data_IF_513434540505
#
_entry.id   IF_513434540505
#
_cell.length_a   1.000
_cell.length_b   1.000
_cell.length_c   1.000
_cell.angle_alpha   90.00
_cell.angle_beta   90.00
_cell.angle_gamma   90.00
#
_symmetry.space_group_name_H-M   'P 1'
#
loop_
_entity.id
_entity.type
_entity.pdbx_description
1 polymer ?
#
# COMPACT_ATOMS: atom_id res chain seq x y z
N UNK A 1 -48.04 -9.08 37.48
CA UNK A 1 -47.27 -8.45 35.95
C UNK A 1 -47.01 -6.76 35.88
N UNK A 2 -45.86 -6.58 35.34
CA UNK A 2 -45.51 -5.37 35.22
C UNK A 2 -46.77 -3.95 34.32
N UNK A 3 -46.94 -3.00 34.99
CA UNK A 3 -47.16 -1.59 34.56
C UNK A 3 -46.89 -1.50 33.31
N UNK A 4 -47.63 -0.93 32.60
CA UNK A 4 -47.60 -0.33 31.33
C UNK A 4 -46.20 0.68 31.45
N UNK A 5 -46.56 1.95 32.94
CA UNK A 5 -44.64 2.16 32.74
C UNK A 5 -43.46 1.66 32.80
N UNK A 6 -43.84 0.19 33.73
CA UNK A 6 -42.41 -0.32 34.31
C UNK A 6 -42.31 -0.88 32.43
N UNK A 7 -43.26 -1.22 32.01
CA UNK A 7 -42.32 -1.99 30.43
C UNK A 7 -41.93 -0.62 29.90
N UNK A 8 -42.59 0.46 29.66
CA UNK A 8 -41.99 1.84 28.97
C UNK A 8 -40.76 1.91 28.99
N UNK A 9 -40.54 2.16 30.57
CA UNK A 9 -38.84 2.14 31.49
C UNK A 9 -38.07 1.56 31.09
N UNK A 10 -38.53 0.06 30.77
CA UNK A 10 -37.74 -0.82 30.67
C UNK A 10 -37.14 -0.51 28.99
N UNK A 11 -38.15 -0.38 27.91
CA UNK A 11 -37.83 -0.44 26.46
C UNK A 11 -37.03 1.20 26.52
N UNK A 12 -37.65 2.38 26.93
CA UNK A 12 -36.31 3.40 26.87
C UNK A 12 -35.08 3.53 27.29
N UNK A 13 -34.86 2.42 28.05
CA UNK A 13 -33.54 1.72 28.21
C UNK A 13 -32.83 1.00 27.40
N UNK A 14 -33.24 0.45 26.42
CA UNK A 14 -32.53 0.14 25.34
C UNK A 14 -32.03 0.97 24.45
N UNK A 15 -30.86 0.54 23.54
CA UNK A 15 -30.19 1.09 22.12
C UNK A 15 -31.23 1.60 21.51
N UNK A 16 -31.24 2.89 21.11
CA UNK A 16 -32.11 3.78 20.17
C UNK A 16 -32.65 2.78 18.93
N UNK A 17 -31.84 1.96 18.18
CA UNK A 17 -32.02 1.25 17.00
C UNK A 17 -33.12 0.23 17.67
N UNK A 18 -33.07 -0.29 18.74
CA UNK A 18 -33.93 -1.07 19.48
C UNK A 18 -35.16 -0.63 19.68
N UNK A 19 -35.25 0.46 20.40
CA UNK A 19 -36.48 1.58 20.51
C UNK A 19 -37.06 1.75 19.25
N UNK A 20 -36.31 2.00 18.10
CA UNK A 20 -37.03 2.10 16.56
C UNK A 20 -37.65 1.08 16.23
N UNK A 21 -37.10 -0.17 16.37
CA UNK A 21 -37.68 -1.46 15.93
C UNK A 21 -38.85 -2.23 16.57
N UNK A 22 -38.78 -1.55 17.44
CA UNK A 22 -39.92 -1.66 19.08
C UNK A 22 -41.34 -1.02 18.23
N UNK A 23 -40.77 0.70 17.79
CA UNK A 23 -41.40 1.11 17.57
C UNK A 23 -42.25 1.30 16.27
N UNK A 24 -41.36 0.64 15.08
CA UNK A 24 -42.23 0.26 14.15
C UNK A 24 -42.98 -1.08 13.72
N UNK A 25 -42.22 -2.37 14.53
CA UNK A 25 -43.30 -3.32 14.82
C UNK A 25 -44.76 -2.70 15.80
N UNK A 26 -44.63 -1.51 16.39
CA UNK A 26 -45.95 -1.80 17.16
C UNK A 26 -46.79 -0.52 16.15
N UNK A 27 -46.24 0.06 15.48
CA UNK A 27 -46.96 0.39 14.27
C UNK A 27 -47.21 0.62 12.87
N UNK A 28 -46.62 -0.34 12.47
CA UNK A 28 -46.11 -0.62 11.38
C UNK A 28 -47.30 0.23 10.47
N UNK A 29 -48.67 -0.79 10.51
CA UNK A 29 -49.51 0.00 9.23
C UNK A 29 -50.35 1.05 9.64
N UNK A 30 -50.12 1.41 10.85
CA UNK A 30 -50.62 2.88 11.36
C UNK A 30 -49.68 4.01 10.66
N UNK A 31 -48.63 4.43 10.74
CA UNK A 31 -47.34 5.34 10.79
C UNK A 31 -45.89 4.75 10.44
N UNK A 32 -45.62 3.74 10.87
CA UNK A 32 -44.25 3.11 10.84
C UNK A 32 -43.77 3.43 9.28
N UNK A 33 -45.17 2.17 8.60
CA UNK A 33 -44.37 2.25 7.02
C UNK A 33 -43.89 3.57 6.53
N UNK A 34 -45.18 4.60 6.23
CA UNK A 34 -44.98 6.18 5.77
C UNK A 34 -43.45 6.10 6.32
N UNK A 35 -43.33 6.29 7.49
CA UNK A 35 -42.33 7.52 7.92
C UNK A 35 -41.22 6.54 8.35
N UNK A 36 -40.58 4.88 7.88
CA UNK A 36 -39.10 4.55 8.12
C UNK A 36 -38.00 5.26 7.86
N UNK A 37 -37.74 5.79 6.53
CA UNK A 37 -36.31 7.18 6.10
C UNK A 37 -36.51 7.48 7.98
N UNK A 38 -37.56 8.44 8.16
CA UNK A 38 -37.15 9.51 9.10
C UNK A 38 -37.31 9.41 10.30
N UNK A 39 -38.00 7.77 10.82
CA UNK A 39 -37.39 6.78 11.70
C UNK A 39 -36.10 6.60 12.21
N UNK A 40 -35.30 6.37 10.55
CA UNK A 40 -34.08 5.80 10.57
C UNK A 40 -33.25 7.38 10.55
N UNK A 41 -33.50 8.19 10.29
CA UNK A 41 -32.56 9.85 10.35
C UNK A 41 -32.88 9.99 11.99
N UNK A 42 -34.06 9.62 12.32
CA UNK A 42 -34.41 9.77 13.46
C UNK A 42 -33.11 9.55 14.82
N UNK A 43 -32.85 7.69 14.65
CA UNK A 43 -32.18 7.27 15.02
C UNK A 43 -30.95 7.57 15.24
N UNK A 44 -30.56 7.90 14.03
CA UNK A 44 -28.95 8.06 13.54
C UNK A 44 -28.47 9.72 13.93
N UNK A 45 -29.66 10.71 14.13
CA UNK A 45 -29.21 11.75 14.53
C UNK A 45 -28.76 11.89 16.32
N UNK A 46 -29.47 11.03 17.18
CA UNK A 46 -29.73 10.67 18.16
C UNK A 46 -28.52 9.85 18.68
N UNK A 47 -27.80 8.87 18.00
CA UNK A 47 -26.73 8.22 18.11
C UNK A 47 -25.77 9.40 17.81
N UNK A 48 -25.67 9.87 16.55
CA UNK A 48 -25.14 11.23 16.54
C UNK A 48 -24.64 12.16 17.64
N UNK A 49 -25.46 12.42 18.04
CA UNK A 49 -25.26 13.64 19.00
C UNK A 49 -25.51 13.33 20.20
N UNK A 50 -25.32 11.84 20.85
CA UNK A 50 -25.39 11.50 21.70
C UNK A 50 -23.98 10.83 21.70
N UNK A 51 -22.91 11.99 21.78
CA UNK A 51 -21.49 11.69 21.51
C UNK A 51 -20.70 11.18 23.02
N UNK A 52 -21.58 11.05 23.57
CA UNK A 52 -20.63 9.84 25.25
C UNK A 52 -21.03 8.37 24.71
N UNK A 53 -22.44 8.01 24.65
CA UNK A 53 -22.60 6.53 24.53
C UNK A 53 -23.30 6.02 22.17
N UNK A 54 -23.16 7.33 22.02
CA UNK A 54 -23.44 6.71 20.37
C UNK A 54 -24.19 5.78 20.62
N UNK A 55 -23.87 4.69 19.73
CA UNK A 55 -24.45 3.65 19.12
C UNK A 55 -25.29 2.41 20.48
N UNK A 56 -24.66 3.13 21.64
CA UNK A 56 -25.01 2.21 23.09
C UNK A 56 -25.93 3.33 23.74
N UNK A 57 -26.09 4.57 23.38
CA UNK A 57 -27.11 5.66 23.94
C UNK A 57 -28.26 4.78 24.08
N UNK A 58 -29.25 5.27 25.17
CA UNK A 58 -30.91 5.13 25.13
C UNK A 58 -31.64 6.40 25.89
N UNK A 59 -31.09 7.07 25.93
CA UNK A 59 -32.16 8.40 26.29
C UNK A 59 -30.74 10.09 26.29
N UNK A 60 -31.26 10.96 25.84
CA UNK A 60 -30.99 12.35 25.65
C UNK A 60 -31.40 13.12 26.69
N UNK A 61 -30.10 14.05 27.25
CA UNK A 61 -30.36 14.71 28.21
C UNK A 61 -31.05 16.30 27.77
N UNK A 62 -31.42 17.05 28.23
CA UNK A 62 -32.32 18.48 28.17
C UNK A 62 -31.26 19.03 27.19
N UNK A 63 -30.36 19.35 27.41
CA UNK A 63 -29.27 20.29 26.54
C UNK A 63 -29.38 19.55 24.95
N UNK A 64 -29.26 17.87 24.87
CA UNK A 64 -28.72 17.60 24.25
C UNK A 64 -29.95 16.93 23.51
N UNK A 65 -30.94 16.86 23.86
CA UNK A 65 -32.17 16.59 23.39
C UNK A 65 -32.90 18.15 22.22
N UNK A 66 -32.55 19.54 23.40
CA UNK A 66 -33.17 20.88 23.14
C UNK A 66 -31.95 20.85 21.76
N UNK A 67 -30.64 20.71 21.21
CA UNK A 67 -29.80 20.49 20.24
C UNK A 67 -30.56 19.50 18.72
N UNK A 68 -31.05 18.46 19.63
CA UNK A 68 -31.65 17.48 18.41
C UNK A 68 -32.88 17.62 17.86
N UNK A 69 -33.84 18.80 18.55
CA UNK A 69 -35.27 19.22 18.02
C UNK A 69 -34.90 20.21 17.23
N UNK A 70 -33.96 21.21 17.76
CA UNK A 70 -33.22 22.24 16.82
C UNK A 70 -32.94 22.06 15.23
N UNK A 71 -32.22 20.88 15.66
CA UNK A 71 -31.83 20.51 13.95
C UNK A 71 -32.93 19.68 13.04
N UNK A 72 -34.28 20.12 13.67
CA UNK A 72 -35.18 19.55 12.53
C UNK A 72 -36.24 20.50 12.13
N UNK A 73 -35.99 21.63 12.75
CA UNK A 73 -36.80 22.71 12.49
C UNK A 73 -37.78 23.69 12.89
N UNK A 74 -37.48 23.21 14.09
CA UNK A 74 -38.28 24.37 15.40
C UNK A 74 -37.40 25.00 16.22
N UNK A 75 -36.94 26.31 15.55
CA UNK A 75 -36.14 27.58 16.69
C UNK A 75 -37.24 27.76 17.43
N UNK A 76 -37.68 27.05 18.36
CA UNK A 76 -38.34 26.98 20.02
C UNK A 76 -37.13 28.00 20.61
N UNK A 77 -37.98 28.84 20.89
CA UNK A 77 -37.54 29.61 22.24
C UNK A 77 -37.35 28.32 23.47
N UNK A 78 -36.30 29.02 24.53
CA UNK A 78 -36.12 27.83 25.61
C UNK A 78 -37.18 28.18 26.23
N UNK A 79 -38.22 28.47 25.88
CA UNK A 79 -39.94 28.49 27.33
C UNK A 79 -40.40 27.03 25.89
N UNK A 80 -40.80 27.51 25.05
CA UNK A 80 -41.34 26.82 24.31
C UNK A 80 -41.32 25.25 23.90
N UNK A 81 -39.82 25.24 24.30
CA UNK A 81 -38.81 23.69 24.05
C UNK A 81 -39.02 23.14 25.52
N UNK A 82 -39.39 24.00 26.58
CA UNK A 82 -39.23 23.18 27.75
C UNK A 82 -40.63 22.59 28.02
N UNK A 83 -41.79 23.41 27.10
CA UNK A 83 -43.46 22.94 27.47
C UNK A 83 -42.94 21.77 26.40
N UNK A 84 -42.24 21.62 25.28
CA UNK A 84 -42.03 20.39 24.45
C UNK A 84 -41.96 19.17 25.08
N UNK A 85 -40.43 19.48 25.59
CA UNK A 85 -39.41 18.40 26.29
C UNK A 85 -40.55 17.77 27.87
N UNK A 86 -41.44 18.62 28.21
CA UNK A 86 -42.31 18.21 29.13
C UNK A 86 -43.32 17.05 28.56
N UNK A 87 -44.06 17.83 27.04
CA UNK A 87 -44.79 16.68 26.63
C UNK A 87 -44.22 15.32 26.26
N UNK A 88 -42.67 15.39 26.04
CA UNK A 88 -42.20 14.21 24.93
C UNK A 88 -41.80 12.88 26.42
N UNK A 89 -41.31 13.80 27.70
CA UNK A 89 -40.97 13.34 28.97
C UNK A 89 -41.81 12.84 29.83
N UNK A 90 -42.57 11.41 29.18
CA UNK A 90 -43.58 10.56 29.04
C UNK A 90 -43.74 10.00 31.17
N UNK A 91 -42.19 9.26 31.23
CA UNK A 91 -42.02 8.82 32.22
C UNK A 91 -41.19 10.07 33.26
N UNK A 92 -41.25 11.24 33.17
CA UNK A 92 -41.09 12.00 33.85
C UNK A 92 -39.42 12.41 34.94
N UNK A 93 -38.53 11.59 33.53
CA UNK A 93 -37.27 11.63 33.82
C UNK A 93 -35.86 12.68 33.67
N UNK A 94 -36.86 13.40 33.22
CA UNK A 94 -36.18 14.60 32.67
C UNK A 94 -34.87 14.49 31.38
N UNK A 95 -35.02 13.46 30.90
CA UNK A 95 -34.04 12.82 29.52
C UNK A 95 -35.43 12.36 28.55
N UNK A 96 -34.88 12.40 26.97
CA UNK A 96 -35.96 11.88 26.08
C UNK A 96 -35.57 11.18 25.48
N UNK A 97 -35.89 9.55 25.38
CA UNK A 97 -35.76 8.78 25.06
C UNK A 97 -36.67 8.44 23.25
N UNK A 98 -35.81 7.79 21.88
CA UNK A 98 -36.53 7.74 21.17
C UNK A 98 -37.91 7.68 20.87
N UNK A 99 -38.52 6.13 21.54
CA UNK A 99 -39.60 6.17 21.83
C UNK A 99 -40.57 7.41 22.04
N UNK A 100 -40.19 7.94 23.00
CA UNK A 100 -40.79 9.14 23.64
C UNK A 100 -41.39 10.38 22.43
N UNK A 101 -39.28 10.17 22.04
CA UNK A 101 -39.92 11.17 20.99
C UNK A 101 -40.66 10.88 19.56
N UNK A 102 -40.98 9.76 19.17
CA UNK A 102 -42.03 8.97 18.67
C UNK A 102 -43.33 8.73 18.38
N UNK A 103 -43.46 8.88 20.08
CA UNK A 103 -44.94 8.93 20.57
C UNK A 103 -45.27 10.35 20.29
N UNK A 104 -44.90 11.36 20.46
CA UNK A 104 -44.87 12.72 20.93
C UNK A 104 -45.06 13.10 19.47
N UNK A 105 -44.10 12.49 18.15
CA UNK A 105 -43.98 12.76 16.75
C UNK A 105 -45.33 12.50 15.85
N UNK A 106 -45.56 11.05 16.40
CA UNK A 106 -46.41 10.55 15.31
C UNK A 106 -47.91 10.19 15.97
N UNK A 107 -47.89 10.27 17.82
CA UNK A 107 -49.29 9.59 18.26
C UNK A 107 -49.23 10.50 19.79
N UNK A 108 -48.71 11.92 19.25
CA UNK A 108 -49.44 12.76 20.24
C UNK A 108 -50.62 12.38 20.78
N UNK A 109 -52.01 12.03 19.80
CA UNK A 109 -53.08 12.62 20.19
C UNK A 109 -53.81 11.04 20.10
N UNK A 110 -53.08 9.92 20.72
CA UNK A 110 -53.55 8.64 20.84
C UNK A 110 -53.92 8.38 22.43
N UNK A 111 -54.65 8.76 23.24
CA UNK A 111 -54.20 8.04 24.43
C UNK A 111 -53.97 7.00 24.90
N UNK A 112 -53.71 5.37 24.00
CA UNK A 112 -53.96 4.16 23.93
C UNK A 112 -52.64 4.22 23.68
N UNK A 113 -51.42 4.83 22.87
CA UNK A 113 -50.19 5.00 22.02
C UNK A 113 -48.96 4.40 23.24
N UNK A 114 -49.06 4.73 24.34
CA UNK A 114 -48.54 4.09 25.25
C UNK A 114 -48.72 2.44 25.48
N UNK A 115 -50.07 2.27 25.74
CA UNK A 115 -50.38 0.57 26.51
C UNK A 115 -50.02 -0.30 24.93
N UNK A 116 -50.24 0.32 23.81
CA UNK A 116 -50.00 -0.35 22.69
C UNK A 116 -48.35 -0.65 21.93
N UNK A 117 -47.73 0.15 22.17
CA UNK A 117 -45.97 0.39 22.33
C UNK A 117 -45.83 -0.70 23.19
N UNK A 118 -46.13 -0.73 24.38
CA UNK A 118 -45.36 -2.03 25.20
C UNK A 118 -45.80 -3.14 25.31
N UNK A 119 -47.15 -3.45 24.66
CA UNK A 119 -47.68 -4.67 24.42
C UNK A 119 -47.64 -5.27 23.01
N UNK A 120 -47.07 -4.68 21.83
CA UNK A 120 -47.06 -5.00 20.92
C UNK A 120 -46.50 -6.35 20.78
N UNK A 121 -46.56 -7.32 19.48
CA UNK A 121 -46.35 -8.31 19.02
C UNK A 121 -44.89 -7.86 18.76
N UNK A 122 -43.50 -8.41 19.45
CA UNK A 122 -42.25 -8.39 18.85
C UNK A 122 -41.28 -9.49 18.35
N UNK A 123 -42.34 -10.21 17.87
CA UNK A 123 -42.09 -11.79 17.10
C UNK A 123 -41.27 -12.83 17.96
N UNK A 124 -41.22 -13.75 16.96
CA UNK A 124 -39.55 -14.54 17.63
C UNK A 124 -38.61 -14.00 17.80
N UNK A 125 -37.94 -13.99 19.04
CA UNK A 125 -36.64 -13.23 20.04
C UNK A 125 -35.31 -14.67 19.28
N UNK A 126 -35.59 -15.38 19.42
CA UNK A 126 -34.59 -16.51 18.60
C UNK A 126 -34.30 -16.13 17.01
N UNK A 127 -35.75 -15.85 16.22
CA UNK A 127 -34.75 -15.56 14.88
C UNK A 127 -34.67 -14.19 14.53
N UNK A 128 -35.05 -13.29 15.16
CA UNK A 128 -34.39 -11.91 15.35
C UNK A 128 -33.35 -11.83 15.83
N UNK A 129 -32.73 -12.57 16.77
CA UNK A 129 -31.28 -12.55 17.40
C UNK A 129 -30.33 -13.49 16.55
N UNK A 130 -30.85 -14.52 15.31
CA UNK A 130 -29.98 -15.02 14.62
C UNK A 130 -30.25 -14.40 13.46
N UNK A 131 -30.97 -13.42 13.25
CA UNK A 131 -30.95 -12.61 11.81
C UNK A 131 -29.86 -11.51 11.45
N UNK A 132 -29.91 -10.95 12.83
CA UNK A 132 -29.21 -9.80 14.08
C UNK A 132 -27.72 -10.28 13.86
N UNK A 133 -27.46 -11.45 14.03
CA UNK A 133 -26.29 -12.31 14.18
C UNK A 133 -25.44 -11.78 13.13
N UNK A 134 -26.12 -12.94 11.64
CA UNK A 134 -25.62 -12.80 10.66
C UNK A 134 -25.12 -11.73 9.91
N UNK A 135 -26.13 -10.74 10.07
CA UNK A 135 -25.88 -9.44 9.89
C UNK A 135 -24.56 -8.26 10.06
N UNK A 136 -24.20 -8.95 11.71
CA UNK A 136 -22.92 -8.54 12.41
C UNK A 136 -21.60 -9.31 12.34
N UNK A 137 -21.58 -10.88 11.47
CA UNK A 137 -21.00 -11.52 10.93
C UNK A 137 -20.83 -11.09 9.74
N UNK A 138 -21.96 -10.42 8.83
CA UNK A 138 -21.34 -10.32 7.53
C UNK A 138 -21.08 -8.60 7.43
N UNK A 139 -21.10 -8.05 8.75
CA UNK A 139 -20.53 -6.24 8.82
C UNK A 139 -18.78 -6.75 9.00
N UNK A 140 -18.43 -7.59 10.02
CA UNK A 140 -17.52 -8.06 10.50
C UNK A 140 -16.58 -8.50 9.00
N UNK A 141 -16.80 -9.56 8.65
CA UNK A 141 -16.49 -9.73 7.26
C UNK A 141 -16.05 -8.87 6.23
N UNK A 142 -17.55 -7.72 6.17
CA UNK A 142 -17.03 -6.66 5.15
C UNK A 142 -15.86 -5.75 5.98
N UNK A 143 -15.65 -5.51 6.78
CA UNK A 143 -14.70 -4.88 7.62
C UNK A 143 -13.43 -5.23 7.78
N UNK A 144 -13.32 -6.49 7.43
CA UNK A 144 -11.87 -7.38 7.34
C UNK A 144 -11.77 -7.14 5.73
N UNK A 145 -12.50 -7.25 4.63
CA UNK A 145 -12.50 -7.15 3.50
C UNK A 145 -11.81 -5.76 2.89
N UNK A 146 -12.36 -5.04 3.90
CA UNK A 146 -11.63 -3.44 3.37
C UNK A 146 -10.39 -3.34 3.79
N UNK A 147 -10.11 -4.05 5.23
CA UNK A 147 -9.03 -3.80 5.39
C UNK A 147 -7.80 -4.63 4.71
N UNK A 148 -8.14 -5.79 4.57
CA UNK A 148 -7.16 -6.37 3.05
C UNK A 148 -6.63 -6.06 1.96
N UNK A 149 -8.18 -5.35 1.11
CA UNK A 149 -8.12 -4.28 0.00
C UNK A 149 -7.06 -3.20 0.08
N UNK A 150 -7.03 -2.81 1.87
CA UNK A 150 -6.19 -1.91 1.98
C UNK A 150 -5.02 -1.93 1.63
N UNK A 151 -4.49 -3.43 2.72
CA UNK A 151 -3.33 -3.66 2.55
C UNK A 151 -2.67 -4.03 0.87
N UNK A 152 -3.49 -4.79 -0.29
CA UNK A 152 -2.94 -5.13 -1.34
C UNK A 152 -2.83 -3.93 -2.06
N UNK A 153 -3.62 -2.48 -1.94
CA UNK A 153 -3.36 -1.56 -2.79
C UNK A 153 -1.78 -1.10 -2.54
N UNK A 154 -1.68 -1.13 -0.48
CA UNK A 154 -0.41 -0.30 -0.72
C UNK A 154 0.83 -1.54 -1.25
N UNK A 155 0.73 -2.52 -0.83
CA UNK A 155 1.41 -3.71 -1.65
C UNK A 155 1.78 -3.52 -3.37
N UNK A 156 0.49 -3.37 -3.93
CA UNK A 156 0.58 -2.71 -5.47
C UNK A 156 1.41 -1.64 -5.68
N UNK A 157 1.33 -0.38 -4.43
CA UNK A 157 2.23 0.81 -4.74
C UNK A 157 3.57 0.39 -4.46
N UNK A 158 3.99 -0.46 -3.70
CA UNK A 158 5.39 -1.05 -3.07
C UNK A 158 6.05 -1.71 -4.62
N UNK A 159 5.01 -2.89 -4.99
CA UNK A 159 5.51 -3.56 -6.02
C UNK A 159 6.21 -2.07 -7.72
N UNK A 160 5.03 -1.28 -7.65
CA UNK A 160 5.45 -0.34 -9.34
C UNK A 160 6.37 0.21 -8.78
N UNK A 161 7.22 0.87 -7.27
CA UNK A 161 8.29 1.50 -7.04
C UNK A 161 9.18 1.11 -7.18
N UNK A 162 8.97 -0.51 -6.82
CA UNK A 162 10.45 -1.26 -6.30
C UNK A 162 10.59 -1.80 -7.87
N UNK A 163 9.52 -2.00 -9.03
CA UNK A 163 9.90 -2.05 -10.29
C UNK A 163 10.69 -0.94 -10.97
N UNK A 164 10.58 0.25 -10.68
CA UNK A 164 10.57 1.55 -11.35
C UNK A 164 12.54 1.39 -10.94
N UNK A 165 12.52 1.52 -9.50
CA UNK A 165 14.07 1.49 -9.17
C UNK A 165 14.84 0.10 -9.72
N UNK A 166 14.30 -1.08 -9.99
CA UNK A 166 15.00 -1.84 -10.84
C UNK A 166 15.19 -1.35 -12.50
N UNK A 167 14.10 -0.90 -13.25
CA UNK A 167 14.26 -0.48 -14.27
C UNK A 167 15.37 0.52 -14.56
N UNK A 168 15.84 1.55 -13.38
CA UNK A 168 16.46 2.50 -13.30
C UNK A 168 17.65 2.24 -13.25
N UNK A 169 17.91 0.92 -12.39
CA UNK A 169 19.28 0.07 -12.16
C UNK A 169 19.85 -0.32 -12.97
N UNK A 170 18.73 -1.08 -14.06
CA UNK A 170 19.36 -1.99 -14.96
C UNK A 170 19.45 -1.08 -16.08
N UNK A 171 19.08 0.37 -16.34
CA UNK A 171 19.67 1.68 -17.60
C UNK A 171 20.60 1.68 -17.05
N UNK A 172 20.77 1.73 -15.85
CA UNK A 172 22.18 2.65 -15.30
C UNK A 172 23.60 1.52 -15.47
N UNK A 173 23.25 -0.10 -15.27
CA UNK A 173 24.60 -1.00 -15.52
C UNK A 173 24.73 -1.51 -17.05
N UNK A 174 23.49 -0.48 -17.70
CA UNK A 174 23.75 -0.80 -19.47
C UNK A 174 24.84 0.61 -19.86
N UNK A 175 24.10 1.69 -19.19
CA UNK A 175 25.26 2.84 -19.56
C UNK A 175 26.67 2.52 -18.92
N UNK A 176 26.68 2.29 -17.73
CA UNK A 176 28.12 1.90 -17.65
C UNK A 176 28.90 1.24 -18.18
N UNK A 177 28.05 -0.52 -18.33
CA UNK A 177 28.82 -0.93 -19.75
C UNK A 177 29.49 -0.83 -20.78
N UNK A 178 28.44 0.36 -21.54
CA UNK A 178 28.93 0.72 -22.60
C UNK A 178 29.75 1.79 -22.86
N UNK A 179 29.87 2.42 -21.44
CA UNK A 179 30.94 3.47 -21.00
C UNK A 179 32.48 2.40 -20.78
N UNK A 180 32.18 1.63 -20.26
CA UNK A 180 33.72 0.63 -20.55
C UNK A 180 33.82 -0.19 -21.85
N UNK A 181 33.12 -0.23 -22.48
CA UNK A 181 33.42 -0.90 -24.29
C UNK A 181 34.52 0.66 -24.63
N UNK A 182 33.47 1.81 -24.54
CA UNK A 182 34.33 3.03 -25.27
C UNK A 182 35.54 3.16 -24.65
N UNK A 183 36.17 2.87 -23.76
CA UNK A 183 37.55 2.85 -22.89
C UNK A 183 38.08 1.53 -23.73
N UNK A 184 37.69 0.51 -23.93
CA UNK A 184 38.16 -0.61 -24.00
C UNK A 184 38.81 -0.51 -25.61
N UNK A 185 38.85 0.20 -26.38
CA UNK A 185 39.07 0.45 -27.45
C UNK A 185 40.49 1.21 -27.34
N UNK A 186 40.97 2.45 -26.81
CA UNK A 186 42.19 3.09 -26.61
C UNK A 186 43.12 2.55 -25.94
N UNK A 187 42.48 1.35 -24.58
CA UNK A 187 43.24 0.55 -24.41
C UNK A 187 43.74 -0.52 -25.19
N UNK A 188 43.30 -1.25 -25.86
CA UNK A 188 43.52 -2.11 -27.00
C UNK A 188 44.70 -1.54 -28.02
N UNK A 189 44.60 -0.48 -28.38
CA UNK A 189 45.34 0.27 -29.05
C UNK A 189 47.15 0.48 -28.59
N UNK A 190 46.27 1.16 -27.30
CA UNK A 190 48.00 1.82 -26.44
C UNK A 190 48.76 0.36 -26.43
N UNK A 191 47.87 -0.85 -26.04
CA UNK A 191 48.82 -2.10 -25.61
C UNK A 191 49.31 -2.51 -26.73
N UNK A 192 48.49 -2.64 -27.85
CA UNK A 192 49.40 -2.80 -29.28
C UNK A 192 50.78 -2.09 -29.54
N UNK A 193 50.60 -0.93 -29.43
CA UNK A 193 51.66 0.12 -29.38
C UNK A 193 52.63 -0.07 -28.35
N UNK A 194 52.19 -0.66 -27.38
CA UNK A 194 53.25 -1.43 -26.48
C UNK A 194 54.00 -2.35 -27.14
N UNK A 195 53.15 -3.32 -27.79
CA UNK A 195 53.66 -4.55 -27.73
C UNK A 195 54.60 -4.05 -29.37
N UNK A 196 54.12 -3.35 -29.91
CA UNK A 196 55.34 -2.95 -31.30
C UNK A 196 56.48 -1.96 -30.82
N UNK A 197 56.51 -1.17 -29.94
CA UNK A 197 57.62 -0.48 -29.41
C UNK A 197 58.70 -1.89 -28.47
N UNK A 198 58.08 -2.76 -27.73
CA UNK A 198 58.68 -3.78 -26.92
C UNK A 198 59.78 -4.48 -27.95
N UNK A 199 59.02 -4.85 -29.66
CA UNK A 199 59.36 -5.73 -30.18
C UNK A 199 60.76 -5.28 -30.92
N UNK A 200 60.64 -3.85 -31.15
CA UNK A 200 61.51 -3.12 -31.79
C UNK A 200 62.57 -3.13 -31.18
N UNK A 201 62.81 -2.66 -29.42
CA UNK A 201 63.55 -2.56 -28.69
C UNK A 201 64.26 -3.77 -28.54
N UNK A 202 63.71 -5.31 -28.25
CA UNK A 202 64.27 -6.37 -28.72
C UNK A 202 65.17 -6.43 -29.76
N UNK A 203 64.62 -5.97 -30.99
CA UNK A 203 65.48 -6.78 -32.15
C UNK A 203 66.51 -5.55 -32.12
N UNK A 204 66.72 -3.78 -31.63
CA UNK A 204 67.76 -3.38 -31.34
C UNK A 204 68.44 -3.86 -30.32
N UNK A 205 68.18 -4.56 -29.11
CA UNK A 205 69.22 -5.09 -28.26
C UNK A 205 70.34 -6.46 -28.84
N UNK A 206 69.38 -7.53 -29.60
CA UNK A 206 69.52 -8.65 -30.27
C UNK A 206 70.55 -8.08 -31.13
N UNK A 207 70.48 -7.00 -31.61
CA UNK A 207 71.13 -6.78 -33.21
C UNK A 207 72.81 -5.87 -32.58
N UNK A 208 72.75 -4.87 -30.89
CA UNK A 208 73.51 -4.48 -30.77
C UNK A 208 74.59 -5.83 -30.07
N UNK A 209 73.96 -7.11 -29.34
CA UNK A 209 74.18 -7.79 -28.88
C UNK A 209 75.20 -8.98 -30.02
N UNK A 210 74.72 -9.16 -30.90
CA UNK A 210 74.94 -9.83 -32.08
C UNK A 210 75.99 -9.28 -32.87
N UNK A 211 76.41 -7.98 -32.79
CA UNK A 211 77.20 -6.72 -33.21
C UNK A 211 78.77 -6.86 -32.33
N UNK A 212 78.41 -7.19 -30.69
CA UNK A 212 78.88 -7.20 -30.29
C UNK A 212 79.74 -8.60 -29.42
N UNK A 213 79.14 -9.62 -29.64
CA UNK A 213 80.01 -10.85 -29.73
C UNK A 213 80.84 -11.78 -31.03
N UNK A 214 80.01 -10.85 -32.36
CA UNK A 214 80.45 -11.10 -33.82
C UNK A 214 82.29 -10.36 -33.34
N UNK A 215 81.90 -9.11 -33.08
CA UNK A 215 83.53 -8.25 -32.82
C UNK A 215 84.54 -8.63 -31.86
N UNK A 216 84.09 -9.28 -30.58
CA UNK A 216 84.94 -9.96 -29.45
C UNK A 216 85.56 -11.10 -29.86
N UNK A 217 84.73 -11.96 -31.03
CA UNK A 217 84.97 -12.91 -31.50
C UNK A 217 86.56 -12.89 -32.75
N UNK A 218 86.27 -11.63 -33.11
CA UNK A 218 86.88 -11.40 -34.45
C UNK A 218 88.20 -10.78 -33.89
N UNK A 219 88.15 -10.23 -32.40
CA UNK A 219 88.85 -9.34 -31.82
C UNK A 219 90.27 -10.40 -31.48
N UNK A 220 90.11 -11.85 -30.44
CA UNK A 220 90.49 -12.66 -30.86
C UNK A 220 90.87 -13.60 -31.52
N UNK A 221 90.31 -13.76 -32.53
CA UNK A 221 90.69 -14.65 -34.05
C UNK A 221 91.10 -13.63 -35.03
N UNK A 222 92.06 -15.09 -36.37
CA UNK A 222 92.54 -14.28 -37.40
C UNK A 222 93.81 -12.83 -37.46
N UNK A 223 93.94 -12.50 -38.49
CA UNK A 223 95.67 -11.75 -38.72
C UNK A 223 95.63 -10.49 -37.86
N UNK A 224 97.14 -10.25 -37.77
CA UNK A 224 97.35 -9.16 -36.96
C UNK A 224 96.44 -7.71 -36.98
N UNK A 225 96.70 -7.43 -38.32
CA UNK A 225 95.79 -6.74 -38.89
C UNK A 225 93.85 -6.44 -38.66
N UNK A 226 93.44 -7.32 -38.95
CA UNK A 226 92.19 -7.80 -38.37
C UNK A 226 91.48 -8.08 -36.99
N UNK A 227 92.46 -8.51 -36.25
CA UNK A 227 92.54 -8.57 -34.31
C UNK A 227 92.03 -6.83 -34.86
N UNK A 228 93.73 -6.08 -34.73
CA UNK A 228 93.21 -5.22 -34.27
C UNK A 228 92.17 -3.99 -34.84
N UNK A 229 91.96 -4.06 -36.12
CA UNK A 229 90.71 -3.54 -36.13
C UNK A 229 89.57 -3.75 -35.45
N UNK A 230 89.25 -4.82 -35.18
CA UNK A 230 88.06 -5.28 -34.62
C UNK A 230 87.96 -5.20 -33.44
N UNK A 231 89.21 -4.90 -32.60
CA UNK A 231 89.28 -4.59 -31.47
C UNK A 231 89.23 -2.98 -31.57
N UNK A 232 89.79 -2.31 -31.94
CA UNK A 232 89.34 -1.14 -32.29
C UNK A 232 87.73 -0.55 -32.78
N UNK A 233 87.15 -1.50 -33.55
CA UNK A 233 85.74 -1.26 -33.49
C UNK A 233 85.23 -1.76 -32.62
N UNK A 234 85.04 -2.64 -32.03
CA UNK A 234 84.87 -3.18 -30.86
C UNK A 234 84.98 -2.20 -29.23
N UNK A 235 85.59 -1.56 -29.54
CA UNK A 235 86.05 -0.31 -28.24
C UNK A 235 85.42 1.01 -28.83
N UNK A 236 85.48 1.17 -29.73
CA UNK A 236 84.33 2.73 -30.32
C UNK A 236 82.83 1.85 -30.31
N UNK A 237 82.47 0.28 -30.96
CA UNK A 237 81.11 0.04 -30.16
C UNK A 237 80.49 0.27 -29.24
N UNK A 238 82.07 -0.17 -28.19
CA UNK A 238 81.40 0.41 -26.45
C UNK A 238 81.44 1.85 -25.90
N UNK A 239 82.37 2.74 -26.83
CA UNK A 239 82.44 3.61 -26.87
C UNK A 239 81.81 4.77 -26.88
N UNK A 240 80.97 4.49 -27.88
CA UNK A 240 79.79 4.87 -28.74
C UNK A 240 78.62 4.93 -28.15
N UNK A 241 77.78 5.46 -27.61
CA UNK A 241 76.17 5.55 -27.15
C UNK A 241 75.83 4.90 -28.47
N UNK A 242 75.26 3.66 -28.10
CA UNK A 242 74.13 3.19 -28.94
C UNK A 242 72.57 4.09 -28.84
N UNK A 243 72.89 4.91 -29.55
CA UNK A 243 71.42 6.16 -30.01
C UNK A 243 70.07 5.41 -30.79
N UNK A 244 70.31 4.28 -31.54
CA UNK A 244 69.29 3.65 -31.58
C UNK A 244 68.63 2.86 -30.80
N UNK A 245 69.33 1.92 -29.49
CA UNK A 245 68.66 1.72 -28.32
C UNK A 245 68.15 2.58 -27.58
N UNK A 246 68.79 3.45 -27.17
CA UNK A 246 68.43 4.65 -26.38
C UNK A 246 66.77 5.30 -26.86
N UNK A 247 66.90 5.58 -28.51
CA UNK A 247 65.69 5.81 -29.19
C UNK A 247 64.85 4.85 -28.58
N UNK A 248 64.99 3.37 -28.67
CA UNK A 248 63.76 1.97 -28.19
C UNK A 248 63.44 2.41 -27.42
N UNK A 249 64.25 2.39 -26.40
CA UNK A 249 63.86 2.34 -24.70
C UNK A 249 62.99 3.61 -24.37
N UNK A 250 63.32 4.96 -24.94
CA UNK A 250 62.70 5.70 -24.97
C UNK A 250 61.46 5.96 -25.05
N UNK A 251 60.96 4.88 -27.01
CA UNK A 251 59.83 4.96 -27.73
C UNK A 251 58.93 3.77 -26.44
N UNK A 252 59.81 2.84 -25.90
CA UNK A 252 59.01 1.63 -25.35
C UNK A 252 58.20 2.57 -24.16
N UNK A 253 59.44 3.38 -23.13
CA UNK A 253 59.00 3.71 -22.03
C UNK A 253 57.65 4.97 -21.89
N UNK A 254 57.69 6.15 -23.34
CA UNK A 254 56.65 6.53 -23.79
C UNK A 254 55.33 5.58 -23.96
N UNK A 255 55.39 4.57 -24.61
CA UNK A 255 54.18 3.86 -24.81
C UNK A 255 53.75 3.09 -23.88
N UNK A 256 54.72 2.85 -22.91
CA UNK A 256 54.64 2.41 -21.47
C UNK A 256 53.16 3.34 -20.76
N UNK A 257 54.10 4.29 -20.86
CA UNK A 257 53.17 5.15 -19.86
C UNK A 257 51.52 5.72 -20.74
N UNK A 258 51.68 5.82 -21.90
CA UNK A 258 50.78 6.32 -22.81
C UNK A 258 49.54 4.94 -22.42
N UNK A 259 49.52 3.86 -22.35
CA UNK A 259 49.23 2.56 -22.15
C UNK A 259 48.66 2.60 -20.47
N UNK A 260 49.58 2.88 -19.50
CA UNK A 260 48.90 3.43 -18.03
C UNK A 260 48.07 4.20 -18.07
N UNK A 261 47.85 5.53 -18.62
CA UNK A 261 46.93 6.66 -18.82
C UNK A 261 45.96 6.40 -19.41
N UNK A 262 45.37 4.83 -20.10
CA UNK A 262 44.12 4.65 -20.42
C UNK A 262 43.93 3.37 -19.60
N UNK A 263 44.77 2.80 -19.14
CA UNK A 263 44.48 1.74 -18.36
C UNK A 263 43.79 1.90 -17.00
N UNK A 264 44.59 3.01 -16.58
CA UNK A 264 43.33 3.44 -15.23
C UNK A 264 42.23 3.91 -15.03
N UNK A 265 41.54 4.54 -16.38
CA UNK A 265 40.06 4.99 -16.64
C UNK A 265 39.10 3.62 -16.67
N UNK A 266 39.86 2.93 -17.61
CA UNK A 266 39.44 1.63 -17.98
C UNK A 266 39.10 0.66 -16.95
N UNK A 267 40.30 0.75 -15.57
CA UNK A 267 40.13 -0.32 -14.79
C UNK A 267 38.92 0.34 -13.55
N UNK A 268 38.74 1.51 -13.70
CA UNK A 268 38.07 2.23 -12.75
C UNK A 268 36.78 2.17 -12.74
N UNK A 269 36.28 2.70 -14.82
CA UNK A 269 35.23 2.04 -15.31
C UNK A 269 34.42 0.60 -14.88
N UNK A 270 35.47 -0.16 -15.32
CA UNK A 270 34.81 -1.24 -14.79
C UNK A 270 34.55 -1.85 -13.81
N UNK A 271 35.32 -1.73 -12.62
CA UNK A 271 34.85 -1.92 -11.24
C UNK A 271 33.89 -0.79 -10.96
N UNK A 272 33.34 0.37 -11.47
CA UNK A 272 32.02 0.94 -11.38
C UNK A 272 31.09 0.02 -12.23
N UNK A 273 30.86 0.04 -13.26
CA UNK A 273 30.12 -1.16 -13.92
C UNK A 273 29.60 -2.43 -13.19
N UNK A 274 30.61 -2.99 -12.36
CA UNK A 274 30.44 -4.44 -11.69
C UNK A 274 29.94 -3.91 -10.71
N UNK A 275 29.86 -2.94 -9.63
CA UNK A 275 29.31 -2.13 -8.79
C UNK A 275 27.92 -2.09 -9.41
N UNK A 276 27.49 -1.39 -10.18
CA UNK A 276 26.10 -0.97 -10.82
C UNK A 276 25.49 -2.24 -11.41
N UNK A 277 26.18 -3.05 -12.19
CA UNK A 277 25.92 -4.45 -12.09
C UNK A 277 25.19 -5.25 -10.97
N UNK A 278 25.30 -5.10 -10.35
CA UNK A 278 25.44 -5.78 -8.59
C UNK A 278 24.46 -5.62 -8.24
N UNK A 279 24.27 -4.24 -7.91
CA UNK A 279 23.02 -3.61 -7.42
C UNK A 279 21.43 -3.44 -8.58
N UNK A 280 21.94 -3.76 -9.71
CA UNK A 280 20.61 -3.67 -10.75
C UNK A 280 20.25 -5.30 -10.42
N UNK A 281 21.11 -6.56 -9.84
CA UNK A 281 20.42 -7.51 -9.40
C UNK A 281 19.60 -7.81 -8.33
N UNK A 282 20.24 -6.72 -7.17
CA UNK A 282 19.40 -6.86 -6.10
C UNK A 282 17.92 -5.95 -6.18
N UNK A 283 18.05 -4.88 -6.74
CA UNK A 283 16.78 -3.82 -7.04
C UNK A 283 15.59 -5.23 -8.23
N UNK A 284 16.32 -5.52 -9.24
CA UNK A 284 15.58 -6.90 -9.52
C UNK A 284 15.05 -7.82 -8.99
N UNK A 285 16.01 -8.23 -7.70
CA UNK A 285 15.32 -9.37 -6.58
C UNK A 285 14.33 -8.63 -5.53
N UNK A 286 14.14 -7.33 -5.53
CA UNK A 286 13.79 -6.91 -4.45
C UNK A 286 12.36 -6.32 -5.35
N UNK A 287 12.28 -6.46 -6.40
CA UNK A 287 11.12 -5.78 -7.56
C UNK A 287 10.42 -7.53 -7.93
N UNK A 288 10.86 -8.55 -7.76
CA UNK A 288 10.25 -9.98 -7.87
C UNK A 288 9.40 -10.08 -6.39
N UNK A 289 10.07 -9.64 -5.23
CA UNK A 289 9.70 -9.83 -4.07
C UNK A 289 8.44 -9.38 -4.02
N UNK A 290 8.36 -7.92 -4.25
CA UNK A 290 7.77 -6.93 -3.66
C UNK A 290 5.57 -7.36 -5.18
N UNK A 291 6.79 -7.93 -6.02
CA UNK A 291 5.48 -8.24 -7.35
C UNK A 291 4.79 -9.47 -6.77
N UNK A 292 5.98 -10.34 -5.80
CA UNK A 292 4.82 -11.47 -5.57
C UNK A 292 4.15 -11.56 -4.15
N UNK A 293 4.41 -10.45 -3.03
CA UNK A 293 3.88 -10.49 -2.16
C UNK A 293 2.60 -9.44 -2.56
N UNK A 294 2.69 -8.74 -3.86
CA UNK A 294 1.50 -8.13 -3.80
C UNK A 294 0.46 -8.88 -4.59
N UNK A 295 0.91 -9.93 -5.25
CA UNK A 295 0.02 -10.88 -5.71
C UNK A 295 -0.56 -11.56 -4.63
N UNK A 296 -0.17 -11.99 -3.50
CA UNK A 296 -0.53 -12.84 -2.56
C UNK A 296 -1.50 -11.76 -1.99
N UNK A 297 -1.23 -10.63 -1.25
CA UNK A 297 -2.27 -9.48 -0.45
C UNK A 297 -3.31 -9.59 -1.71
N UNK A 298 -3.34 -9.27 -3.34
CA UNK A 298 -4.84 -9.53 -3.60
C UNK A 298 -5.57 -10.73 -3.64
N UNK A 299 -4.60 -11.75 -3.64
CA UNK A 299 -5.58 -12.91 -3.74
C UNK A 299 -6.26 -13.07 -2.05
N UNK A 300 -5.48 -12.26 -1.13
CA UNK A 300 -6.08 -12.47 0.05
C UNK A 300 -7.40 -11.65 0.21
N UNK A 301 -7.30 -10.70 -0.12
CA UNK A 301 -8.33 -9.49 -0.15
C UNK A 301 -9.67 -9.84 -0.99
N UNK A 302 -9.60 -10.68 -2.29
CA UNK A 302 -10.14 -10.84 -3.20
C UNK A 302 -11.38 -12.35 -2.38
N UNK A 303 -10.07 -13.27 -1.60
CA UNK A 303 -10.74 -14.29 -0.66
C UNK A 303 -12.16 -13.50 0.33
N UNK A 304 -11.49 -12.83 0.68
CA UNK A 304 -11.85 -11.28 2.12
C UNK A 304 -13.66 -11.11 1.37
N UNK A 305 -13.26 -10.40 0.01
CA UNK A 305 -14.42 -9.79 -0.10
C UNK A 305 -15.33 -11.36 -0.97
N UNK A 306 -15.13 -12.55 -1.40
CA UNK A 306 -16.18 -13.21 -1.47
C UNK A 306 -16.85 -14.06 -0.14
N UNK A 307 -15.98 -13.70 0.77
CA UNK A 307 -16.52 -14.20 2.39
C UNK A 307 -17.67 -13.00 3.02
N UNK A 308 -17.09 -12.01 2.97
CA UNK A 308 -18.09 -10.90 2.69
C UNK A 308 -19.23 -11.20 1.88
N UNK A 309 -19.27 -11.37 1.03
CA UNK A 309 -20.84 -11.10 -0.03
C UNK A 309 -21.51 -12.44 0.17
N UNK A 310 -20.25 -13.52 0.29
CA UNK A 310 -21.40 -14.93 1.16
C UNK A 310 -22.16 -14.49 2.83
N UNK A 311 -21.42 -14.17 3.45
CA UNK A 311 -22.27 -13.78 4.26
C UNK A 311 -23.62 -12.75 4.57
N UNK A 312 -23.32 -11.69 3.33
CA UNK A 312 -24.33 -10.75 3.56
C UNK A 312 -25.42 -12.20 2.50
N UNK A 313 -25.57 -12.71 1.75
CA UNK A 313 -26.29 -13.47 0.99
C UNK A 313 -26.91 -14.54 2.08
N UNK A 314 -26.26 -14.74 2.89
CA UNK A 314 -26.73 -15.93 3.93
C UNK A 314 -27.67 -14.89 4.84
N UNK A 315 -27.38 -14.03 5.60
CA UNK A 315 -27.59 -12.72 5.80
C UNK A 315 -29.15 -12.69 5.20
N UNK A 316 -29.53 -12.05 3.64
CA UNK A 316 -30.71 -12.02 2.77
C UNK A 316 -31.24 -13.23 2.92
N UNK A 317 -31.08 -14.39 2.86
CA UNK A 317 -31.43 -15.44 2.49
C UNK A 317 -32.43 -15.50 3.87
N UNK A 318 -31.55 -15.32 4.65
CA UNK A 318 -32.26 -15.62 6.09
C UNK A 318 -33.33 -14.50 6.71
N UNK A 319 -33.54 -13.41 5.99
CA UNK A 319 -34.22 -12.64 6.21
C UNK A 319 -35.52 -12.74 5.28
N UNK A 320 -35.23 -13.55 4.60
CA UNK A 320 -36.28 -13.80 3.67
C UNK A 320 -37.32 -14.54 4.41
N UNK A 321 -36.55 -15.94 5.05
CA UNK A 321 -37.57 -17.13 5.63
C UNK A 321 -38.00 -16.14 7.00
N UNK A 322 -36.94 -15.03 7.85
CA UNK A 322 -37.63 -14.36 8.48
C UNK A 322 -38.82 -13.79 8.92
N UNK A 323 -39.15 -13.37 6.96
CA UNK A 323 -40.40 -12.17 6.96
C UNK A 323 -41.95 -12.39 7.10
N UNK A 324 -41.84 -14.27 7.56
CA UNK A 324 -42.86 -15.05 7.50
C UNK A 324 -43.56 -15.06 9.37
N UNK A 325 -42.89 -14.92 9.86
CA UNK A 325 -42.43 -14.98 11.60
C UNK A 325 -41.84 -13.81 12.14
N UNK A 326 -41.29 -12.90 11.68
CA UNK A 326 -40.77 -11.57 12.15
C UNK A 326 -41.98 -10.00 11.68
N UNK A 327 -41.61 -9.46 12.71
CA UNK A 327 -42.41 -7.76 12.38
C UNK A 327 -42.01 -7.59 11.33
N UNK A 328 -42.67 -6.50 10.51
CA UNK A 328 -42.13 -5.90 9.47
C UNK A 328 -40.93 -4.89 9.77
N UNK A 329 -41.28 -4.10 10.98
CA UNK A 329 -41.01 -3.39 11.56
C UNK A 329 -38.84 -3.67 11.89
N UNK A 330 -38.63 -4.59 12.37
CA UNK A 330 -37.67 -5.18 13.10
C UNK A 330 -37.03 -6.17 11.01
N UNK A 331 -37.77 -6.83 9.94
CA UNK A 331 -37.32 -6.93 8.86
C UNK A 331 -37.20 -5.67 8.27
N UNK A 332 -37.63 -4.61 7.95
CA UNK A 332 -36.77 -3.61 7.16
C UNK A 332 -35.90 -2.87 7.89
N UNK A 333 -35.99 -2.96 9.35
CA UNK A 333 -34.79 -2.10 10.13
C UNK A 333 -33.24 -3.08 9.48
N UNK A 334 -33.46 -4.53 9.15
CA UNK A 334 -31.97 -5.60 8.91
C UNK A 334 -32.07 -5.11 7.57
N UNK A 335 -32.82 -5.12 7.04
CA UNK A 335 -32.59 -4.95 5.42
C UNK A 335 -31.83 -3.45 5.19
N UNK A 336 -32.05 -2.55 6.04
CA UNK A 336 -31.55 -1.15 5.50
C UNK A 336 -30.46 -1.34 6.20
N UNK A 337 -30.08 -1.91 7.04
CA UNK A 337 -28.81 -2.48 7.47
C UNK A 337 -27.81 -2.82 6.76
N UNK A 338 -28.76 -3.97 6.09
CA UNK A 338 -27.74 -4.46 4.59
C UNK A 338 -27.72 -3.23 3.83
N UNK A 339 -28.40 -2.64 3.54
CA UNK A 339 -28.52 -2.22 2.13
C UNK A 339 -27.70 -0.56 2.11
N UNK A 340 -27.41 -0.55 3.73
CA UNK A 340 -26.10 0.82 4.02
C UNK A 340 -24.81 0.20 3.89
N UNK A 341 -25.05 -0.63 4.40
CA UNK A 341 -23.41 -1.83 4.46
C UNK A 341 -23.24 -2.21 2.96
N UNK A 342 -23.95 -2.96 2.56
CA UNK A 342 -23.51 -3.13 0.97
C UNK A 342 -23.16 -1.47 0.28
N UNK A 343 -23.56 -0.99 0.23
CA UNK A 343 -23.00 0.74 -0.17
C UNK A 343 -21.89 0.96 -0.25
N UNK A 344 -21.23 0.69 0.86
CA UNK A 344 -19.56 0.60 1.42
C UNK A 344 -18.82 -0.12 0.59
N UNK A 345 -19.58 -1.95 0.35
CA UNK A 345 -18.69 -2.95 -0.08
C UNK A 345 -17.64 -2.16 -1.36
N UNK A 346 -16.56 -2.67 -1.45
CA UNK A 346 -15.67 -2.26 -2.14
C UNK A 346 -15.82 -3.25 -3.80
N UNK A 347 -16.54 -2.45 -4.68
CA UNK A 347 -17.37 -3.02 -6.12
C UNK A 347 -15.82 -3.97 -6.72
N UNK A 348 -16.33 -5.15 -6.48
CA UNK A 348 -15.74 -6.49 -6.87
C UNK A 348 -15.64 -6.04 -8.48
N UNK A 349 -14.36 -5.06 -9.23
CA UNK A 349 -13.54 -5.07 -10.27
C UNK A 349 -13.35 -3.57 -10.68
N UNK A 350 -12.19 -2.92 -10.51
CA UNK A 350 -11.31 -2.38 -11.40
C UNK A 350 -12.18 -0.97 -11.92
N UNK A 351 -11.78 -0.57 -11.26
CA UNK A 351 -11.93 0.83 -11.40
C UNK A 351 -10.52 2.12 -11.48
N UNK A 352 -9.66 1.10 -11.49
CA UNK A 352 -7.99 2.34 -11.86
C UNK A 352 -8.31 3.26 -13.11
N UNK A 353 -8.45 4.51 -12.31
CA UNK A 353 -7.88 5.39 -13.23
C UNK A 353 -6.29 5.67 -13.55
#
# INVERSE_FOLDING_TARGET
>A
MASDMDKFKALNAKPYAEQAKWFLNAFWDDCGEANTADIWTYTNSMIEIDEQNGKSGCELEELTAHRFLEQRGDTLTVREMREVLKKIDIDSNKRMSLCEYLIYRYKASDPDALHDLVNALQGDKEMIDKAQALLDDALAAMSEAQREAQEAREADDKAQTAKQAAEQAEAEAVAAEDHCRELERPLKEAEEEVRKAQAELKAQEDAYTTKKTTLEKKSEEGGLVSRNKAKNELQQLLSEDPLPLRRAQTTTDAALRKAEKVRAPFKAAREAAEAVRADAVTMREASDVAAAHAAQQRADAEASLAKAAAAFQEAEDFLELAKKSVPKGSIWWMEREIAEAKRFLPQSRGGGR
#
